data_IF_746027480702
#
_entry.id   IF_746027480702
#
_cell.length_a   1.000
_cell.length_b   1.000
_cell.length_c   1.000
_cell.angle_alpha   90.00
_cell.angle_beta   90.00
_cell.angle_gamma   90.00
#
_symmetry.space_group_name_H-M   'P 1'
#
loop_
_entity.id
_entity.type
_entity.pdbx_description
1 polymer ?
#
# COMPACT_ATOMS: atom_id res chain seq x y z
N UNK A 1 -6.11 4.31 2.01
CA UNK A 1 -5.16 3.12 2.45
C UNK A 1 -4.54 2.68 1.31
N UNK A 2 -3.13 2.35 1.57
CA UNK A 2 -2.18 1.52 0.83
C UNK A 2 -1.72 0.37 1.26
N UNK A 3 -1.86 -0.48 0.46
CA UNK A 3 -1.06 -1.80 0.37
C UNK A 3 -0.19 -2.20 -0.52
N UNK A 4 1.14 -2.19 -0.01
CA UNK A 4 2.16 -2.48 -0.80
C UNK A 4 3.01 -3.95 -0.27
N UNK A 5 2.74 -4.27 -1.32
CA UNK A 5 3.31 -5.99 -1.60
C UNK A 5 1.97 -6.72 -1.34
N UNK A 6 1.05 -7.31 -3.02
CA UNK A 6 -0.06 -7.77 -3.36
C UNK A 6 0.09 -9.40 -3.39
N UNK A 7 0.85 -10.33 -2.42
CA UNK A 7 0.86 -11.63 -2.55
C UNK A 7 -0.29 -11.93 -1.05
N UNK A 8 -0.95 -13.05 -0.77
CA UNK A 8 -1.65 -13.50 0.00
C UNK A 8 -1.94 -12.96 1.10
N UNK A 9 -1.47 -12.37 1.62
CA UNK A 9 -1.70 -11.31 2.78
C UNK A 9 -2.16 -9.99 2.37
N UNK A 10 -1.46 -9.15 1.48
CA UNK A 10 -1.49 -7.83 0.93
C UNK A 10 -3.06 -8.02 -0.06
N UNK A 11 -3.49 -9.42 -0.46
CA UNK A 11 -4.88 -9.04 -1.32
C UNK A 11 -5.92 -9.57 -0.11
N UNK A 12 -5.50 -9.89 1.30
CA UNK A 12 -6.55 -10.26 2.01
C UNK A 12 -6.48 -9.03 2.59
N UNK A 13 -5.83 -8.05 2.96
CA UNK A 13 -5.99 -6.92 3.93
C UNK A 13 -6.62 -6.23 3.00
N UNK A 14 -6.71 -6.43 1.27
CA UNK A 14 -7.23 -5.66 0.05
C UNK A 14 -8.61 -6.07 0.05
N UNK A 15 -9.11 -7.01 0.52
CA UNK A 15 -10.23 -7.18 0.52
C UNK A 15 -11.25 -7.25 1.77
N UNK A 16 -9.76 -7.50 2.97
CA UNK A 16 -10.92 -6.87 4.47
C UNK A 16 -10.70 -5.28 4.49
N UNK A 17 -10.23 -4.20 3.90
CA UNK A 17 -10.69 -3.09 3.59
C UNK A 17 -11.69 -2.69 3.39
N UNK A 18 -11.81 -3.72 2.26
CA UNK A 18 -13.16 -3.42 1.52
C UNK A 18 -14.31 -3.69 2.61
N UNK A 19 -14.75 -4.73 2.59
CA UNK A 19 -15.49 -5.37 2.65
C UNK A 19 -15.73 -4.62 4.48
N UNK A 20 -14.48 -3.90 4.94
CA UNK A 20 -14.63 -2.58 6.29
C UNK A 20 -15.01 -1.00 5.60
N UNK A 21 -15.53 -1.15 4.45
CA UNK A 21 -15.90 0.14 4.14
C UNK A 21 -14.71 1.02 3.62
N UNK A 22 -13.79 0.99 3.43
CA UNK A 22 -12.44 1.62 3.00
C UNK A 22 -12.91 2.19 1.61
N UNK A 23 -12.85 3.65 2.10
CA UNK A 23 -13.41 4.57 0.79
C UNK A 23 -12.04 4.39 -0.41
N UNK A 24 -10.80 4.40 -0.33
CA UNK A 24 -9.64 4.40 -1.52
C UNK A 24 -8.91 3.64 -1.19
N UNK A 25 -8.38 2.67 -2.26
CA UNK A 25 -7.44 1.61 -1.47
C UNK A 25 -6.66 1.84 -3.19
N UNK A 26 -5.53 1.70 -2.76
CA UNK A 26 -4.07 1.92 -3.63
C UNK A 26 -3.28 0.49 -3.07
N UNK A 27 -3.00 -0.86 -4.47
CA UNK A 27 -2.25 -1.82 -3.84
C UNK A 27 -1.02 -1.36 -4.92
N UNK A 28 0.19 -2.02 -4.59
CA UNK A 28 1.47 -1.93 -5.38
C UNK A 28 2.00 -3.28 -5.24
N UNK A 29 2.50 -4.03 -6.49
CA UNK A 29 3.41 -5.20 -6.16
C UNK A 29 4.25 -5.48 -7.72
N UNK A 30 5.50 -6.25 -7.67
CA UNK A 30 6.41 -6.18 -8.81
C UNK A 30 5.90 -7.14 -9.63
N UNK A 31 4.58 -7.45 -9.45
CA UNK A 31 4.18 -9.06 -10.14
C UNK A 31 3.02 -8.52 -10.79
N UNK A 32 2.62 -8.80 -12.13
CA UNK A 32 1.73 -7.97 -12.84
C UNK A 32 0.19 -8.78 -12.77
N UNK A 33 0.13 -10.14 -12.44
CA UNK A 33 -0.79 -10.61 -11.88
C UNK A 33 -1.80 -10.48 -10.21
N UNK A 34 -0.28 -10.30 -10.03
CA UNK A 34 -0.84 -9.87 -8.49
C UNK A 34 -1.60 -8.70 -8.58
N UNK A 35 -0.93 -7.52 -9.52
CA UNK A 35 -1.86 -6.31 -9.41
C UNK A 35 -3.52 -6.55 -10.01
N UNK A 36 -3.29 -7.69 -11.01
CA UNK A 36 -4.65 -7.75 -11.44
C UNK A 36 -5.50 -8.64 -10.39
N UNK A 37 -5.42 -9.53 -9.57
CA UNK A 37 -6.10 -10.23 -8.16
C UNK A 37 -6.58 -8.93 -7.39
N UNK A 38 -5.67 -7.73 -7.30
CA UNK A 38 -5.53 -6.95 -6.52
C UNK A 38 -6.95 -6.19 -6.98
N UNK A 39 -7.06 -5.67 -7.93
CA UNK A 39 -7.69 -4.91 -8.94
C UNK A 39 -9.51 -6.00 -8.77
N UNK A 40 -9.72 -7.38 -9.21
CA UNK A 40 -10.43 -8.03 -8.50
C UNK A 40 -11.03 -8.19 -7.53
N UNK A 41 -9.92 -8.28 -6.35
CA UNK A 41 -10.28 -8.40 -5.57
C UNK A 41 -11.12 -7.02 -4.53
N UNK A 42 -11.04 -5.78 -5.14
CA UNK A 42 -11.11 -4.18 -4.83
C UNK A 42 -10.16 -3.07 -4.43
N UNK A 43 -9.14 -3.18 -4.71
CA UNK A 43 -8.34 -2.33 -5.23
C UNK A 43 -8.86 -0.99 -6.17
N UNK A 44 -8.97 -0.15 -6.06
CA UNK A 44 -9.01 1.27 -6.99
C UNK A 44 -8.45 1.29 -7.94
N UNK A 45 -6.98 1.40 -7.89
CA UNK A 45 -5.83 1.58 -8.91
C UNK A 45 -4.70 0.08 -8.27
N UNK A 46 -4.37 -0.27 -9.26
CA UNK A 46 -3.19 -1.35 -8.66
C UNK A 46 -2.10 -0.85 -9.56
N UNK A 47 -0.90 -0.57 -8.39
CA UNK A 47 0.14 -0.25 -9.69
C UNK A 47 1.87 -0.98 -9.53
N UNK A 48 2.23 -0.95 -10.50
CA UNK A 48 3.22 -1.34 -10.34
C UNK A 48 4.35 -0.97 -9.71
N UNK A 49 5.06 -1.57 -8.89
CA UNK A 49 6.14 -0.92 -7.36
C UNK A 49 6.82 0.09 -7.84
N UNK A 50 7.74 0.21 -9.02
CA UNK A 50 8.77 0.45 -9.55
C UNK A 50 7.96 2.06 -10.15
N UNK A 51 7.05 1.99 -10.40
CA UNK A 51 6.01 3.20 -10.96
C UNK A 51 5.11 3.99 -10.37
N UNK A 52 5.19 3.35 -8.98
CA UNK A 52 4.44 4.13 -7.81
C UNK A 52 5.15 5.20 -7.46
N UNK A 53 3.97 6.40 -7.28
CA UNK A 53 4.87 7.52 -6.73
C UNK A 53 3.32 8.02 -5.96
N UNK A 54 3.62 8.52 -4.42
CA UNK A 54 2.57 9.12 -3.36
C UNK A 54 1.50 10.06 -4.45
N UNK A 55 1.62 10.68 -5.62
CA UNK A 55 0.30 10.92 -6.15
C UNK A 55 -0.30 9.93 -6.71
N UNK A 56 -0.48 8.84 -6.58
CA UNK A 56 -1.28 8.20 -6.86
C UNK A 56 -2.15 8.15 -5.76
N UNK A 57 -1.65 8.44 -4.67
CA UNK A 57 -2.78 8.21 -3.63
C UNK A 57 -3.59 9.12 -3.80
N UNK A 58 -3.34 10.79 -4.55
CA UNK A 58 -3.81 11.94 -4.71
C UNK A 58 -4.84 12.35 -5.68
N UNK A 59 -4.08 11.03 -7.11
CA UNK A 59 -5.09 11.06 -8.08
C UNK A 59 -6.86 10.39 -7.87
N UNK A 60 -7.22 10.39 -6.63
CA UNK A 60 -8.73 10.53 -6.01
C UNK A 60 -9.51 11.93 -6.79
N UNK A 61 -10.32 11.56 -7.63
CA UNK A 61 -10.91 12.08 -8.60
C UNK A 61 -11.52 13.48 -8.19
N UNK A 62 -12.10 13.78 -6.67
CA UNK A 62 -12.48 14.15 -5.71
C UNK A 62 -12.05 14.47 -4.44
N UNK A 63 -10.73 14.62 -4.04
CA UNK A 63 -10.07 14.36 -2.21
C UNK A 63 -8.71 14.78 -2.61
N UNK A 64 -8.64 16.72 -2.25
CA UNK A 64 -7.92 17.71 -1.45
C UNK A 64 -6.41 17.08 -1.31
N UNK A 65 -6.08 16.16 -2.01
CA UNK A 65 -4.16 15.67 -2.36
C UNK A 65 -3.58 15.20 -1.28
N UNK A 66 -4.56 14.15 -0.35
CA UNK A 66 -4.07 13.89 0.67
C UNK A 66 -3.51 12.29 0.35
N UNK A 67 -2.33 11.94 1.46
CA UNK A 67 -1.93 10.72 1.33
C UNK A 67 -2.26 9.83 2.01
N UNK A 68 -2.17 8.51 2.79
CA UNK A 68 -2.65 7.23 2.79
C UNK A 68 -2.61 7.99 4.59
N UNK A 69 -3.59 7.46 5.19
CA UNK A 69 -3.88 7.31 6.56
C UNK A 69 -3.98 6.17 6.92
N UNK A 70 -3.67 4.93 6.15
CA UNK A 70 -3.30 3.50 6.60
C UNK A 70 -2.54 3.16 5.68
N UNK A 71 -1.03 2.47 5.57
CA UNK A 71 -0.03 2.15 4.88
C UNK A 71 0.30 0.79 5.72
N UNK A 72 -0.19 -0.21 4.85
CA UNK A 72 -0.21 -2.06 5.39
C UNK A 72 0.94 -2.57 4.45
N UNK A 73 2.35 -2.72 5.21
CA UNK A 73 3.17 -3.06 4.29
C UNK A 73 3.56 -5.09 4.51
N UNK A 74 3.40 -4.99 3.56
CA UNK A 74 3.39 -6.82 3.22
C UNK A 74 4.84 -7.44 2.28
N UNK A 75 5.54 -6.38 2.61
CA UNK A 75 7.23 -6.58 1.85
C UNK A 75 7.55 -6.18 2.60
N UNK A 76 9.13 -7.35 3.59
CA UNK A 76 10.36 -6.71 3.92
C UNK A 76 11.29 -5.66 3.02
N UNK A 77 11.32 -4.60 2.12
CA UNK A 77 12.58 -4.52 1.46
C UNK A 77 12.86 -3.16 2.27
N UNK A 78 13.13 -2.85 1.84
CA UNK A 78 13.92 -1.66 2.79
C UNK A 78 13.63 -0.10 1.84
N UNK A 79 13.18 -0.66 0.34
CA UNK A 79 12.45 0.04 -0.42
C UNK A 79 11.00 0.99 -0.66
N UNK A 80 10.53 -0.58 -0.10
CA UNK A 80 9.38 -0.47 0.33
C UNK A 80 8.74 0.02 1.46
N UNK A 81 9.85 0.14 2.42
CA UNK A 81 9.56 0.65 3.56
C UNK A 81 9.51 2.18 3.78
N UNK A 82 10.56 2.51 2.69
CA UNK A 82 10.74 4.02 2.62
C UNK A 82 9.63 4.63 2.11
N UNK A 83 9.38 4.08 0.97
CA UNK A 83 8.02 4.59 0.20
C UNK A 83 7.09 4.12 1.38
N UNK A 84 6.54 3.23 2.20
CA UNK A 84 5.77 3.57 3.26
C UNK A 84 5.24 4.53 4.10
N UNK A 85 6.97 5.14 4.54
CA UNK A 85 6.78 6.27 5.02
C UNK A 85 6.69 7.39 4.42
N UNK A 86 7.22 7.30 3.26
CA UNK A 86 6.88 8.72 2.53
C UNK A 86 5.33 8.86 1.88
N UNK A 87 4.53 7.81 1.69
CA UNK A 87 3.00 7.70 1.38
C UNK A 87 1.96 8.19 2.44
N UNK A 88 2.64 7.97 3.52
CA UNK A 88 2.01 8.20 4.90
C UNK A 88 1.35 9.37 5.07
N UNK A 89 0.08 9.99 5.51
CA UNK A 89 -0.30 11.47 5.72
C UNK A 89 -0.21 11.45 7.23
N UNK A 90 0.36 13.22 7.62
CA UNK A 90 0.37 12.86 9.17
C UNK A 90 -1.04 12.67 9.83
N UNK A 91 -0.34 11.65 11.26
CA UNK A 91 -1.38 11.32 11.76
C UNK A 91 -1.25 9.65 11.49
N UNK A 92 -1.09 9.49 10.22
CA UNK A 92 -1.63 8.41 9.71
C UNK A 92 -0.61 7.30 10.75
N UNK A 93 -0.79 5.72 10.28
CA UNK A 93 -0.39 4.46 10.78
C UNK A 93 0.27 3.80 9.16
N UNK A 94 1.26 3.13 10.06
CA UNK A 94 2.28 2.33 8.93
C UNK A 94 1.97 0.67 9.47
N UNK A 95 1.40 -0.14 9.49
CA UNK A 95 1.21 -1.71 9.76
C UNK A 95 2.48 -2.22 9.35
N UNK A 96 3.24 -2.28 9.98
CA UNK A 96 4.40 -3.24 9.40
C UNK A 96 4.18 -4.91 9.22
N UNK A 97 3.47 -5.23 8.35
CA UNK A 97 2.96 -6.93 8.55
C UNK A 97 3.79 -8.22 8.39
N UNK A 98 5.05 -7.64 6.93
CA UNK A 98 5.90 -8.42 6.51
C UNK A 98 7.34 -8.25 7.19
N UNK A 99 8.05 -9.26 7.75
CA UNK A 99 9.26 -8.72 8.96
C UNK A 99 10.55 -8.56 7.43
N UNK A 100 11.59 -7.98 8.19
CA UNK A 100 12.74 -7.25 7.37
C UNK A 100 13.84 -8.44 8.30
N UNK A 101 14.86 -8.15 7.51
CA UNK A 101 15.94 -8.86 8.02
C UNK A 101 16.42 -8.78 9.09
N UNK A 102 17.08 -9.52 9.82
CA UNK A 102 17.87 -8.96 11.05
C UNK A 102 19.09 -7.83 11.19
N UNK A 103 19.00 -7.02 11.43
CA UNK A 103 19.73 -5.58 11.73
C UNK A 103 19.76 -4.53 10.73
N UNK A 104 18.19 -5.14 10.25
CA UNK A 104 17.47 -3.52 9.27
C UNK A 104 17.42 -2.70 10.28
N UNK A 105 17.88 -1.16 9.98
CA UNK A 105 17.78 0.26 10.72
C UNK A 105 16.51 0.61 9.92
N UNK A 106 15.49 0.81 10.68
CA UNK A 106 13.95 1.19 9.49
C UNK A 106 14.05 3.11 10.49
N UNK A 107 13.82 3.92 9.45
CA UNK A 107 14.30 5.50 9.81
C UNK A 107 12.74 6.16 10.25
N UNK A 108 11.97 5.32 11.93
CA UNK A 108 11.01 5.87 12.16
C UNK A 108 11.34 7.09 13.21
#
# INVERSE_FOLDING_TARGET
MLVIGSGVAGLLHIQLARASGAGYIVATDVVDYRLEAARKLGADIAVQAGQYTPDHLRLRRAADGRLADLVVLCSGATSAINQALQSLERGGTVLFFAPTEPGVSIPI
#
